data_IF_492577379853
#
_entry.id   IF_492577379853
#
_cell.length_a   1.000
_cell.length_b   1.000
_cell.length_c   1.000
_cell.angle_alpha   90.00
_cell.angle_beta   90.00
_cell.angle_gamma   90.00
#
_symmetry.space_group_name_H-M   'P 1'
#
loop_
_entity.id
_entity.type
_entity.pdbx_description
1 polymer ?
#
# COMPACT_ATOMS: atom_id res chain seq x y z
N UNK A 1 5.25 -24.89 3.08
CA UNK A 1 4.95 -24.12 4.77
C UNK A 1 5.13 -22.72 4.38
N UNK A 2 3.83 -21.86 4.64
CA UNK A 2 3.79 -20.83 4.03
C UNK A 2 4.76 -19.48 5.09
N UNK A 3 5.51 -18.86 4.25
CA UNK A 3 6.77 -17.57 4.89
C UNK A 3 5.91 -17.38 5.98
N UNK A 4 6.47 -17.09 7.42
CA UNK A 4 5.65 -16.42 8.34
C UNK A 4 5.73 -14.67 8.06
N UNK A 5 4.63 -14.10 8.13
CA UNK A 5 4.11 -12.18 8.23
C UNK A 5 5.06 -11.68 8.88
N UNK A 6 6.26 -10.91 8.26
CA UNK A 6 6.86 -10.23 9.05
C UNK A 6 6.46 -8.52 9.52
N UNK A 7 6.70 -7.89 10.63
CA UNK A 7 6.32 -6.70 10.83
C UNK A 7 7.61 -5.99 11.69
N UNK A 8 8.57 -6.16 10.64
CA UNK A 8 9.73 -5.55 11.09
C UNK A 8 9.98 -5.01 9.81
N UNK A 9 11.45 -4.17 9.32
CA UNK A 9 11.89 -3.66 8.47
C UNK A 9 13.56 -4.05 8.21
N UNK A 10 14.06 -4.51 7.06
CA UNK A 10 15.45 -4.55 7.12
C UNK A 10 15.91 -3.52 6.76
N UNK A 11 15.60 -2.40 6.39
CA UNK A 11 15.95 -1.43 6.11
C UNK A 11 15.05 -0.06 6.12
N UNK A 12 16.05 1.44 6.58
CA UNK A 12 14.58 2.70 6.50
C UNK A 12 15.94 3.68 5.59
N UNK A 13 15.24 4.72 5.13
CA UNK A 13 15.49 5.88 4.53
C UNK A 13 16.51 6.64 5.55
N UNK A 14 17.85 7.14 5.53
CA UNK A 14 18.67 7.77 6.01
C UNK A 14 18.68 9.13 5.38
N UNK A 15 17.83 10.15 5.44
CA UNK A 15 17.70 11.25 5.07
C UNK A 15 19.53 12.63 5.21
N UNK A 16 19.43 13.16 4.28
CA UNK A 16 20.73 13.86 4.42
C UNK A 16 20.84 15.25 4.76
N UNK A 17 19.33 15.91 4.90
CA UNK A 17 19.51 17.03 5.57
C UNK A 17 18.91 17.07 7.30
N UNK A 18 20.08 17.56 7.83
CA UNK A 18 20.49 17.48 8.95
C UNK A 18 19.08 18.97 9.95
N UNK A 19 18.47 18.53 10.26
CA UNK A 19 17.60 19.57 10.78
C UNK A 19 18.07 20.13 12.27
N UNK A 20 17.53 21.33 12.27
CA UNK A 20 17.94 22.30 13.41
C UNK A 20 17.95 21.26 14.96
N UNK A 21 17.32 20.45 15.17
CA UNK A 21 17.04 19.37 16.05
C UNK A 21 18.32 18.63 16.39
N UNK A 22 18.31 18.14 15.03
CA UNK A 22 20.20 17.11 15.15
C UNK A 22 21.20 18.14 15.49
N UNK A 23 21.79 19.22 14.74
CA UNK A 23 22.87 19.94 15.17
C UNK A 23 22.50 20.17 16.87
N UNK A 24 21.47 20.50 17.34
CA UNK A 24 21.31 20.98 18.97
C UNK A 24 21.65 19.31 19.27
N UNK A 25 21.78 18.03 18.87
CA UNK A 25 21.95 16.98 19.60
C UNK A 25 23.34 16.54 19.76
N UNK A 26 24.34 16.82 17.83
CA UNK A 26 25.33 16.99 18.18
C UNK A 26 26.12 18.15 19.10
N UNK A 27 25.53 18.86 19.25
CA UNK A 27 26.29 20.13 20.20
C UNK A 27 25.97 20.02 21.70
N UNK A 28 24.89 19.22 22.01
CA UNK A 28 25.10 18.61 23.79
C UNK A 28 25.58 17.29 23.86
N UNK A 29 25.74 16.51 23.09
CA UNK A 29 25.92 15.28 23.36
C UNK A 29 27.65 14.49 22.19
N UNK A 30 27.80 15.16 21.23
CA UNK A 30 28.72 14.95 20.14
C UNK A 30 27.93 14.03 19.34
N UNK A 31 29.00 13.31 18.33
CA UNK A 31 28.65 11.87 17.67
C UNK A 31 27.51 11.09 18.75
N UNK A 32 27.53 11.14 19.89
CA UNK A 32 27.04 10.24 20.65
C UNK A 32 25.38 10.17 20.79
N UNK A 33 25.14 11.43 20.70
CA UNK A 33 23.55 12.10 20.23
C UNK A 33 23.40 11.75 18.85
N UNK A 34 23.75 11.68 17.86
CA UNK A 34 23.81 11.58 16.56
C UNK A 34 23.73 9.92 16.26
N UNK A 35 24.98 8.97 16.91
CA UNK A 35 25.25 7.67 16.88
C UNK A 35 23.47 6.98 17.49
N UNK A 36 23.30 7.65 18.81
CA UNK A 36 22.43 7.01 19.53
C UNK A 36 20.66 6.62 18.75
N UNK A 37 20.85 8.25 18.27
CA UNK A 37 19.50 8.42 17.18
C UNK A 37 19.39 7.32 16.08
N UNK A 38 20.47 7.33 15.94
CA UNK A 38 20.14 6.09 14.64
C UNK A 38 20.22 4.43 15.02
N UNK A 39 20.54 4.42 15.91
CA UNK A 39 20.99 2.93 16.42
C UNK A 39 19.13 2.70 16.74
N UNK A 40 18.82 3.88 17.62
CA UNK A 40 17.50 3.77 17.86
C UNK A 40 16.33 3.26 16.87
N UNK A 41 16.77 3.89 15.76
CA UNK A 41 15.77 3.84 14.47
C UNK A 41 16.18 2.21 14.00
N UNK A 42 16.90 1.66 13.82
CA UNK A 42 17.72 0.78 13.89
C UNK A 42 17.00 -0.30 14.17
N UNK A 43 16.67 -0.72 16.04
CA UNK A 43 16.02 -1.31 16.92
C UNK A 43 14.86 -1.28 16.39
N UNK A 44 14.10 0.19 16.30
CA UNK A 44 12.70 -0.21 16.00
C UNK A 44 12.47 -0.60 14.57
N UNK A 45 13.18 -0.04 14.16
CA UNK A 45 13.54 -1.00 12.55
C UNK A 45 13.36 -2.66 12.11
N UNK A 46 14.09 -3.16 13.27
CA UNK A 46 14.09 -4.76 13.65
C UNK A 46 12.77 -5.00 14.61
N UNK A 47 12.47 -4.42 15.42
CA UNK A 47 11.73 -5.04 15.63
C UNK A 47 10.38 -4.95 15.63
N UNK A 48 9.35 -6.17 15.84
CA UNK A 48 8.12 -5.96 15.28
C UNK A 48 7.39 -4.97 15.51
N UNK A 49 6.25 -4.88 14.72
CA UNK A 49 5.52 -3.35 15.16
C UNK A 49 6.61 -1.98 15.77
N UNK A 50 7.37 -1.75 15.45
CA UNK A 50 8.26 -0.49 15.44
C UNK A 50 8.57 0.07 16.57
N UNK A 51 8.23 -0.84 17.94
CA UNK A 51 8.51 -0.22 19.28
C UNK A 51 9.26 -0.57 20.09
N UNK A 52 9.81 -0.21 21.20
CA UNK A 52 11.08 -0.68 21.81
C UNK A 52 10.09 -0.65 23.54
N UNK A 53 9.97 -1.71 24.20
CA UNK A 53 10.58 -1.68 25.62
C UNK A 53 11.55 -1.62 26.31
N UNK A 54 11.47 -0.54 27.40
CA UNK A 54 12.75 -0.35 27.88
C UNK A 54 12.08 -0.24 29.23
N UNK A 55 11.26 -0.82 29.58
CA UNK A 55 10.86 -1.31 31.31
C UNK A 55 11.78 -2.65 31.75
N UNK A 56 12.28 -3.38 31.35
CA UNK A 56 12.83 -4.29 31.33
C UNK A 56 14.59 -3.55 31.41
N UNK A 57 15.14 -4.22 32.85
CA UNK A 57 16.01 -3.69 32.78
C UNK A 57 17.46 -4.01 32.24
N UNK A 58 16.82 -5.48 32.02
CA UNK A 58 18.80 -6.41 31.51
C UNK A 58 18.38 -5.46 29.74
N UNK A 59 16.96 -5.17 29.00
CA UNK A 59 17.03 -5.20 27.67
C UNK A 59 17.47 -3.38 27.38
N UNK A 60 17.06 -2.76 28.93
CA UNK A 60 17.70 -1.29 28.65
C UNK A 60 19.00 -1.44 28.87
N UNK A 61 19.67 -2.09 29.46
CA UNK A 61 21.07 -1.78 29.55
C UNK A 61 21.56 -2.75 28.48
N UNK A 62 21.33 -3.77 28.07
CA UNK A 62 21.48 -4.06 26.60
C UNK A 62 21.72 -2.76 25.94
N UNK A 63 20.75 -2.16 25.72
CA UNK A 63 20.19 -1.02 24.34
C UNK A 63 21.62 -0.05 24.73
N UNK A 64 21.92 0.19 26.14
CA UNK A 64 22.41 1.51 26.16
C UNK A 64 24.00 0.79 26.22
N UNK A 65 24.21 -0.09 26.68
CA UNK A 65 25.65 -0.15 26.88
C UNK A 65 26.43 -0.93 25.31
N UNK A 66 25.21 -1.99 24.80
CA UNK A 66 26.18 -3.00 23.89
C UNK A 66 25.77 -2.58 22.30
N UNK A 67 24.46 -2.08 22.44
CA UNK A 67 23.72 -1.66 21.16
C UNK A 67 24.32 0.43 20.74
N UNK A 68 24.12 1.16 21.93
CA UNK A 68 24.16 2.35 21.96
C UNK A 68 25.67 3.02 22.27
N UNK A 69 26.33 1.93 23.15
CA UNK A 69 27.73 2.44 23.24
C UNK A 69 27.85 3.57 24.38
N UNK A 70 26.89 3.79 25.03
CA UNK A 70 26.67 5.17 25.98
C UNK A 70 26.39 4.78 27.24
N UNK A 71 26.78 5.35 28.24
CA UNK A 71 26.09 4.85 29.90
C UNK A 71 24.56 4.99 29.61
N UNK A 72 23.89 4.48 30.49
CA UNK A 72 22.21 4.52 30.65
C UNK A 72 21.88 5.75 31.00
N UNK A 73 23.28 6.83 32.00
CA UNK A 73 22.37 8.20 32.54
C UNK A 73 22.46 8.83 30.93
N UNK A 74 22.74 8.96 30.00
CA UNK A 74 23.32 9.22 28.38
C UNK A 74 22.14 9.10 27.85
N UNK A 75 22.09 7.61 27.77
CA UNK A 75 21.01 7.37 26.96
C UNK A 75 19.56 7.83 27.54
N UNK A 76 19.18 7.93 28.81
CA UNK A 76 18.11 8.67 29.20
C UNK A 76 17.79 9.81 29.03
N UNK A 77 18.99 10.58 29.10
CA UNK A 77 19.01 12.24 28.53
C UNK A 77 18.92 12.28 27.27
N UNK A 78 19.76 11.36 26.41
CA UNK A 78 19.12 11.44 24.78
C UNK A 78 17.93 11.15 24.38
N UNK A 79 17.31 10.06 24.86
CA UNK A 79 15.68 9.97 24.75
C UNK A 79 14.87 11.31 25.18
N UNK A 80 15.29 11.72 26.40
CA UNK A 80 14.55 12.65 27.23
C UNK A 80 14.65 13.99 25.72
N UNK A 81 15.68 14.21 25.30
CA UNK A 81 15.87 15.80 24.50
C UNK A 81 15.23 14.96 23.02
N UNK A 82 14.65 13.88 22.59
CA UNK A 82 14.54 13.52 22.06
C UNK A 82 13.11 13.58 21.74
N UNK A 83 12.43 13.54 22.89
CA UNK A 83 11.16 13.10 22.96
C UNK A 83 10.47 14.78 23.33
N UNK A 84 11.13 15.81 24.09
CA UNK A 84 10.71 16.78 24.07
C UNK A 84 11.03 17.81 22.61
N UNK A 85 12.22 17.45 21.55
CA UNK A 85 11.95 17.67 20.27
C UNK A 85 11.00 16.73 19.39
N UNK A 86 10.31 15.72 19.63
CA UNK A 86 9.36 15.40 19.26
C UNK A 86 9.69 14.61 17.93
N UNK A 87 11.01 13.96 18.33
CA UNK A 87 11.67 12.70 17.48
C UNK A 87 10.78 11.46 17.74
N UNK A 88 10.78 11.21 18.87
CA UNK A 88 9.96 9.92 19.70
C UNK A 88 8.68 11.04 20.17
N UNK A 89 7.48 10.05 20.42
CA UNK A 89 5.83 10.66 21.24
C UNK A 89 6.49 10.55 22.87
N UNK A 90 6.43 11.70 23.30
CA UNK A 90 6.85 11.90 24.54
C UNK A 90 5.70 11.56 25.91
N UNK A 91 4.55 11.31 25.21
CA UNK A 91 3.59 10.27 26.24
C UNK A 91 3.95 9.04 26.27
N UNK A 92 4.32 8.32 25.14
CA UNK A 92 5.05 6.76 25.06
C UNK A 92 5.87 6.51 25.88
N UNK A 93 6.77 8.11 26.03
CA UNK A 93 8.16 7.69 26.59
C UNK A 93 8.12 8.02 27.91
N UNK A 94 7.38 8.60 28.63
CA UNK A 94 7.37 8.65 29.97
C UNK A 94 6.48 7.25 30.68
N UNK A 95 5.68 6.27 29.83
CA UNK A 95 5.84 5.20 30.18
C UNK A 95 7.27 3.97 29.94
N UNK A 96 8.56 4.82 29.24
CA UNK A 96 9.63 3.87 28.76
C UNK A 96 9.10 3.32 27.87
N UNK A 97 8.61 3.67 26.72
CA UNK A 97 7.87 3.12 25.41
C UNK A 97 7.99 3.74 24.93
N UNK A 98 10.04 3.81 23.54
CA UNK A 98 10.20 4.63 22.71
C UNK A 98 9.58 3.93 21.25
N UNK A 99 8.52 5.29 20.36
CA UNK A 99 8.21 5.00 19.41
C UNK A 99 8.23 6.37 18.50
N UNK A 100 8.41 6.59 17.23
CA UNK A 100 8.52 7.61 16.46
C UNK A 100 7.58 7.74 15.47
N UNK A 101 6.40 8.65 15.41
CA UNK A 101 6.14 8.65 14.33
C UNK A 101 6.52 9.30 12.94
N UNK A 102 7.36 10.00 12.86
CA UNK A 102 8.14 9.57 11.55
C UNK A 102 8.54 8.78 10.90
N UNK A 103 9.42 8.17 11.70
CA UNK A 103 10.20 6.88 11.61
C UNK A 103 8.83 5.65 10.91
N UNK A 104 7.79 5.72 11.22
CA UNK A 104 6.55 5.00 11.10
C UNK A 104 6.39 5.89 9.21
N UNK A 105 6.46 6.59 9.15
CA UNK A 105 6.25 7.66 7.68
C UNK A 105 6.95 7.15 7.01
N UNK A 106 8.32 7.28 7.25
CA UNK A 106 9.39 6.75 6.71
C UNK A 106 9.76 5.65 5.93
N UNK A 107 9.50 4.62 6.59
CA UNK A 107 9.10 3.03 6.64
C UNK A 107 8.01 2.81 6.09
N UNK A 108 6.70 3.18 5.93
CA UNK A 108 5.06 3.45 5.17
C UNK A 108 5.41 3.06 3.54
N UNK A 109 6.23 3.16 3.08
CA UNK A 109 6.73 2.51 1.72
C UNK A 109 7.35 1.30 1.35
N UNK A 110 7.38 0.66 2.79
CA UNK A 110 8.28 -0.90 2.67
C UNK A 110 7.01 -1.47 2.57
N UNK A 111 6.04 -0.87 3.73
CA UNK A 111 4.63 -1.63 4.00
C UNK A 111 3.54 -1.87 2.94
N UNK A 112 3.46 -1.04 1.58
CA UNK A 112 2.89 -1.36 0.38
C UNK A 112 2.28 -2.46 0.09
N UNK A 113 3.64 -3.22 -0.42
CA UNK A 113 3.36 -4.35 -0.51
C UNK A 113 3.47 -5.51 -0.21
N UNK A 114 3.35 -5.44 1.62
CA UNK A 114 3.20 -6.56 2.11
C UNK A 114 1.53 -6.67 2.93
N UNK A 115 1.40 -8.08 3.18
CA UNK A 115 0.01 -8.37 3.67
C UNK A 115 0.07 -7.59 4.99
N UNK A 116 1.08 -7.79 5.94
CA UNK A 116 1.00 -6.80 7.13
C UNK A 116 1.45 -5.19 6.94
N UNK A 117 0.06 -4.67 7.59
CA UNK A 117 0.44 -2.94 7.73
C UNK A 117 1.16 -2.41 8.79
N UNK A 118 1.79 -1.26 8.76
CA UNK A 118 1.65 -0.58 9.78
C UNK A 118 1.41 -0.42 10.43
N UNK A 119 1.42 -0.26 11.94
CA UNK A 119 0.41 -0.01 13.19
C UNK A 119 0.35 1.45 13.21
N UNK A 120 -0.75 2.13 13.53
CA UNK A 120 -0.83 3.41 14.27
C UNK A 120 -0.56 3.82 15.35
N UNK A 121 -0.50 4.68 15.78
CA UNK A 121 -0.64 4.83 17.37
C UNK A 121 -1.57 4.41 18.22
N UNK A 122 -2.69 4.92 17.62
CA UNK A 122 -4.00 3.57 18.21
C UNK A 122 -3.54 2.51 18.53
N UNK A 123 -3.70 1.41 17.62
CA UNK A 123 -3.58 0.30 17.11
C UNK A 123 -2.23 -0.30 17.79
N UNK A 124 -1.03 0.60 18.39
CA UNK A 124 -0.04 0.32 18.91
C UNK A 124 -0.64 0.63 20.72
N UNK A 125 -1.13 1.46 21.24
CA UNK A 125 -1.76 1.79 22.15
C UNK A 125 -2.90 0.16 22.61
N UNK A 126 -3.64 -0.37 21.90
CA UNK A 126 -4.17 -1.33 22.05
C UNK A 126 -3.26 -2.29 21.63
N UNK A 127 -2.54 -2.39 21.31
CA UNK A 127 -1.58 -3.86 21.43
C UNK A 127 -1.00 -3.57 22.69
N UNK A 128 -0.53 -2.91 23.07
CA UNK A 128 0.37 -2.72 24.33
C UNK A 128 -0.64 -2.78 25.66
N UNK A 129 -2.25 -2.56 25.80
CA UNK A 129 -2.58 -2.75 26.43
C UNK A 129 -3.40 -4.16 26.91
N UNK A 130 -3.45 -4.70 25.68
CA UNK A 130 -3.43 -6.15 25.74
C UNK A 130 -2.29 -7.46 25.99
N UNK A 131 -1.49 -6.47 25.34
CA UNK A 131 -0.56 -7.66 25.55
C UNK A 131 0.53 -7.89 26.76
N UNK A 132 0.57 -6.26 27.28
CA UNK A 132 1.73 -5.73 28.58
C UNK A 132 0.57 -5.33 29.59
N UNK A 133 -0.05 -5.75 30.76
CA UNK A 133 -0.50 -5.80 31.38
C UNK A 133 -0.24 -5.05 32.64
N UNK A 134 1.05 -5.04 33.09
CA UNK A 134 1.80 -4.02 33.32
C UNK A 134 1.75 -2.67 33.55
N UNK A 135 1.69 -2.32 31.93
CA UNK A 135 2.16 -1.19 31.47
C UNK A 135 0.39 -0.43 31.40
N UNK A 136 -0.43 -0.97 31.28
CA UNK A 136 -1.84 -0.57 31.38
C UNK A 136 -2.12 0.51 32.60
N UNK A 137 -1.65 0.56 33.59
CA UNK A 137 -1.87 1.47 34.69
C UNK A 137 -1.31 2.68 34.43
N UNK A 138 0.16 2.69 33.96
CA UNK A 138 0.97 3.61 33.29
C UNK A 138 0.08 4.42 32.34
N UNK A 139 0.16 3.94 31.43
CA UNK A 139 -0.88 4.49 29.68
C UNK A 139 -1.62 4.76 30.41
N UNK A 140 -2.93 4.35 31.18
CA UNK A 140 -4.17 4.74 31.69
C UNK A 140 -4.15 5.94 32.43
N UNK A 141 -2.97 6.54 32.91
CA UNK A 141 -2.41 8.02 33.72
C UNK A 141 -1.87 8.76 32.58
N UNK A 142 -1.27 8.51 31.66
CA UNK A 142 -0.39 9.44 31.09
C UNK A 142 -1.47 9.49 30.06
N UNK A 143 -1.77 8.94 29.26
CA UNK A 143 -2.62 9.28 28.02
C UNK A 143 -3.76 9.23 28.36
N UNK A 144 -4.71 10.48 28.50
CA UNK A 144 -6.43 10.46 28.42
C UNK A 144 -6.95 9.95 27.30
N UNK A 145 -6.74 8.85 27.77
CA UNK A 145 -7.46 7.39 26.45
C UNK A 145 -8.73 8.25 26.30
N UNK A 146 -9.54 9.16 26.74
CA UNK A 146 -11.03 9.93 26.91
C UNK A 146 -11.40 10.55 25.14
N UNK A 147 -10.22 11.05 24.76
CA UNK A 147 -10.46 11.95 23.51
C UNK A 147 -10.51 10.55 22.49
N UNK A 148 -9.52 9.59 22.43
CA UNK A 148 -9.19 8.78 21.57
C UNK A 148 -10.00 7.32 21.44
N UNK A 149 -10.39 7.15 22.49
CA UNK A 149 -11.80 6.03 22.64
C UNK A 149 -12.65 6.47 22.77
N UNK A 150 -13.24 7.95 22.63
CA UNK A 150 -14.47 8.38 22.64
C UNK A 150 -15.10 8.59 21.03
N UNK A 151 -13.88 9.09 20.22
CA UNK A 151 -14.00 8.67 18.68
C UNK A 151 -14.72 7.47 18.08
N UNK A 152 -14.11 6.26 18.80
CA UNK A 152 -13.83 4.90 18.55
C UNK A 152 -15.19 4.38 18.99
N UNK A 153 -15.53 4.75 20.20
CA UNK A 153 -16.75 4.28 20.89
C UNK A 153 -18.42 4.77 19.89
N UNK A 154 -18.00 5.87 19.62
CA UNK A 154 -19.31 6.71 19.15
C UNK A 154 -19.37 5.60 17.35
N UNK A 155 -18.67 5.19 17.25
CA UNK A 155 -18.64 4.46 15.68
C UNK A 155 -18.96 3.38 15.57
N UNK A 156 -18.48 2.21 17.24
CA UNK A 156 -19.09 0.81 16.80
C UNK A 156 -20.50 1.09 17.98
N UNK A 157 -20.97 2.20 18.62
CA UNK A 157 -22.16 2.15 18.77
C UNK A 157 -22.64 2.83 18.31
N UNK A 158 -22.35 3.45 17.31
CA UNK A 158 -23.29 3.92 15.67
C UNK A 158 -23.66 2.47 14.64
N UNK A 159 -22.59 2.00 14.46
CA UNK A 159 -22.81 0.74 13.93
C UNK A 159 -23.60 -0.29 14.49
N UNK A 160 -23.47 -0.80 15.39
CA UNK A 160 -24.31 -1.52 16.41
C UNK A 160 -25.44 -0.73 16.25
N UNK A 161 -26.05 0.38 16.83
CA UNK A 161 -27.44 0.88 16.76
C UNK A 161 -27.96 1.11 15.18
N UNK A 162 -27.21 1.17 14.26
CA UNK A 162 -27.71 1.17 12.92
C UNK A 162 -27.51 -0.15 12.33
N UNK A 163 -27.35 -1.22 12.87
CA UNK A 163 -27.77 -2.63 12.50
C UNK A 163 -28.60 -3.06 13.07
N UNK A 164 -28.89 -2.50 14.43
CA UNK A 164 -29.96 -2.91 15.36
C UNK A 164 -30.95 -1.97 14.96
N UNK A 165 -31.11 -1.15 14.43
CA UNK A 165 -32.34 -0.12 13.79
C UNK A 165 -32.74 -0.81 12.36
N UNK A 166 -31.46 -1.50 11.67
CA UNK A 166 -31.99 -1.71 10.36
C UNK A 166 -32.09 -3.41 10.45
N UNK A 167 -31.80 -3.95 11.45
CA UNK A 167 -32.65 -5.57 11.54
C UNK A 167 -34.13 -5.45 12.34
N UNK A 168 -34.00 -4.16 13.06
CA UNK A 168 -35.90 -3.29 13.41
C UNK A 168 -36.57 -3.07 12.58
N UNK A 169 -35.91 -2.64 11.18
CA UNK A 169 -36.73 -1.47 10.12
C UNK A 169 -36.48 -2.94 9.41
N UNK A 170 -35.99 -4.08 9.25
CA UNK A 170 -36.31 -5.14 8.63
C UNK A 170 -37.23 -6.09 8.87
N UNK A 171 -36.99 -6.53 10.23
CA UNK A 171 -38.48 -6.91 10.31
C UNK A 171 -39.69 -6.11 10.54
N UNK A 172 -39.98 -4.98 10.82
CA UNK A 172 -40.82 -4.14 10.48
C UNK A 172 -41.37 -4.24 9.51
N UNK A 173 -40.96 -3.75 7.97
CA UNK A 173 -40.85 -4.40 6.85
C UNK A 173 -41.33 -5.85 6.52
N UNK A 174 -40.57 -7.07 6.96
CA UNK A 174 -41.45 -7.96 6.72
C UNK A 174 -42.65 -8.33 7.59
N UNK A 175 -43.06 -7.89 8.71
CA UNK A 175 -44.33 -7.84 9.31
C UNK A 175 -45.08 -7.13 8.54
N UNK A 176 -45.07 -5.84 7.68
CA UNK A 176 -45.95 -5.22 6.67
C UNK A 176 -46.20 -5.98 5.87
N UNK A 177 -45.31 -6.32 5.17
CA UNK A 177 -45.70 -7.64 3.95
C UNK A 177 -46.34 -8.78 3.67
N UNK A 178 -47.06 -8.82 4.95
CA UNK A 178 -48.27 -9.71 4.85
C UNK A 178 -49.36 -9.74 5.08
N UNK A 179 -49.62 -8.42 4.70
CA UNK A 179 -51.45 -7.88 4.13
C UNK A 179 -50.84 -6.92 3.08
N UNK A 180 -51.01 -7.12 2.52
CA UNK A 180 -51.48 -6.70 0.55
C UNK A 180 -51.37 -7.35 -0.81
N UNK A 181 -52.72 -8.62 -1.04
CA UNK A 181 -52.87 -9.07 -1.81
C UNK A 181 -53.01 -8.40 -3.21
N UNK A 182 -52.23 -8.44 -4.60
CA UNK A 182 -53.64 -8.80 -5.62
C UNK A 182 -53.66 -7.48 -6.42
N UNK A 183 -52.73 -7.36 -7.66
CA UNK A 183 -53.26 -7.09 -8.76
C UNK A 183 -52.38 -7.25 -9.82
N UNK A 184 -53.32 -7.66 -10.91
CA UNK A 184 -52.81 -8.02 -11.83
C UNK A 184 -52.33 -7.31 -13.23
N UNK A 185 -51.77 -7.80 -14.49
CA UNK A 185 -51.08 -7.84 -15.79
C UNK A 185 -50.71 -6.64 -16.52
N UNK A 186 -49.70 -6.41 -17.42
CA UNK A 186 -49.60 -7.63 -19.15
C UNK A 186 -48.35 -7.29 -19.89
N UNK A 187 -47.95 -8.71 -20.01
CA UNK A 187 -47.10 -8.78 -20.84
C UNK A 187 -47.00 -7.96 -22.23
N UNK A 188 -46.25 -7.76 -23.17
CA UNK A 188 -45.60 -7.56 -24.36
C UNK A 188 -45.16 -7.21 -25.73
N UNK A 189 -43.62 -7.58 -26.27
CA UNK A 189 -42.88 -7.61 -26.44
C UNK A 189 -42.20 -7.42 -27.87
N UNK A 190 -40.70 -7.45 -27.91
CA UNK A 190 -39.85 -8.19 -28.72
C UNK A 190 -39.76 -6.94 -29.69
N UNK A 191 -37.77 -6.39 -30.46
CA UNK A 191 -36.95 -7.26 -31.06
C UNK A 191 -35.82 -7.91 -30.96
N UNK A 192 -35.23 -8.81 -30.88
CA UNK A 192 -33.86 -9.70 -30.92
C UNK A 192 -33.85 -9.98 -32.07
N UNK A 193 -32.50 -9.63 -33.29
CA UNK A 193 -31.58 -10.44 -32.96
C UNK A 193 -30.45 -9.37 -34.20
N UNK A 194 -28.87 -9.76 -34.39
CA UNK A 194 -28.73 -11.59 -33.96
C UNK A 194 -27.27 -11.60 -33.58
N UNK A 195 -26.96 -12.42 -32.87
CA UNK A 195 -25.41 -12.99 -32.80
C UNK A 195 -24.36 -12.13 -32.45
N UNK A 196 -24.13 -12.40 -30.73
CA UNK A 196 -23.01 -13.51 -30.46
C UNK A 196 -22.98 -13.78 -29.01
N UNK A 197 -23.72 -15.16 -29.00
CA UNK A 197 -23.18 -16.45 -27.58
C UNK A 197 -23.38 -15.45 -26.14
N UNK A 198 -24.47 -16.12 -25.64
CA UNK A 198 -24.04 -16.76 -24.41
C UNK A 198 -22.92 -17.38 -24.08
N UNK A 199 -21.89 -17.13 -22.85
CA UNK A 199 -21.03 -17.62 -22.21
C UNK A 199 -20.96 -17.34 -20.70
N UNK A 200 -21.66 -18.13 -19.83
CA UNK A 200 -21.25 -18.19 -18.63
C UNK A 200 -20.57 -17.46 -18.32
N UNK A 201 -20.44 -15.89 -17.53
CA UNK A 201 -19.37 -14.78 -16.84
C UNK A 201 -18.71 -15.71 -16.03
N UNK A 202 -16.71 -15.97 -16.30
CA UNK A 202 -16.27 -16.98 -15.38
C UNK A 202 -16.52 -16.44 -14.27
N UNK A 203 -16.57 -17.64 -13.43
CA UNK A 203 -16.63 -17.06 -11.86
C UNK A 203 -14.91 -17.58 -11.06
N UNK A 204 -14.32 -16.84 -10.12
CA UNK A 204 -13.36 -17.06 -9.68
C UNK A 204 -13.48 -18.03 -8.92
N UNK A 205 -12.50 -18.90 -8.33
CA UNK A 205 -12.24 -19.93 -7.38
C UNK A 205 -12.18 -19.64 -6.46
N UNK A 206 -12.32 -20.24 -5.08
CA UNK A 206 -12.71 -20.09 -3.32
C UNK A 206 -11.16 -19.21 -3.17
N UNK A 207 -10.63 -19.05 -3.65
CA UNK A 207 -8.96 -17.73 -3.40
C UNK A 207 -9.61 -16.45 -4.39
N UNK A 208 -10.45 -16.26 -5.14
CA UNK A 208 -10.51 -15.18 -5.89
C UNK A 208 -9.55 -15.33 -7.06
N UNK A 209 -9.33 -16.34 -7.54
CA UNK A 209 -8.33 -16.18 -8.85
C UNK A 209 -9.21 -17.43 -9.88
N UNK A 210 -8.53 -16.56 -11.23
CA UNK A 210 -9.21 -17.31 -12.45
C UNK A 210 -8.26 -18.18 -13.46
N UNK A 211 -9.36 -19.01 -14.35
CA UNK A 211 -8.32 -20.05 -14.78
C UNK A 211 -7.11 -20.01 -15.68
N UNK A 212 -7.16 -18.88 -16.26
CA UNK A 212 -6.82 -17.87 -17.68
C UNK A 212 -6.61 -16.40 -17.51
N UNK A 213 -6.12 -16.31 -18.06
CA UNK A 213 -5.76 -14.83 -18.90
C UNK A 213 -6.79 -14.44 -19.72
N UNK A 214 -7.80 -15.41 -20.34
CA UNK A 214 -8.84 -15.60 -21.21
C UNK A 214 -10.14 -15.45 -20.65
N UNK A 215 -10.47 -15.92 -19.45
CA UNK A 215 -11.15 -15.72 -18.27
C UNK A 215 -11.36 -14.50 -17.85
N UNK A 216 -9.94 -14.10 -17.65
CA UNK A 216 -10.14 -12.57 -17.08
C UNK A 216 -10.04 -11.57 -18.24
N UNK A 217 -9.88 -11.74 -19.37
CA UNK A 217 -10.78 -10.60 -20.43
C UNK A 217 -11.92 -10.39 -20.80
N UNK A 218 -12.86 -11.77 -20.20
CA UNK A 218 -14.09 -11.88 -20.89
C UNK A 218 -15.06 -10.99 -19.40
N UNK A 219 -13.97 -11.28 -18.33
CA UNK A 219 -14.75 -10.69 -16.85
C UNK A 219 -14.61 -8.96 -17.23
N UNK A 220 -13.55 -8.42 -17.18
CA UNK A 220 -13.42 -7.22 -17.68
C UNK A 220 -13.87 -6.50 -18.51
N UNK A 221 -14.30 -7.02 -19.70
CA UNK A 221 -15.52 -7.12 -20.56
C UNK A 221 -17.19 -6.86 -20.49
N UNK A 222 -17.31 -7.76 -19.56
CA UNK A 222 -18.58 -7.46 -18.78
C UNK A 222 -18.88 -6.65 -17.49
N UNK A 223 -18.03 -6.56 -17.03
CA UNK A 223 -17.95 -5.08 -15.79
C UNK A 223 -18.36 -4.14 -16.14
N UNK A 224 -19.52 -3.98 -17.00
CA UNK A 224 -20.24 -2.38 -17.09
C UNK A 224 -20.07 -0.75 -16.49
N UNK A 225 -20.30 -1.53 -15.33
CA UNK A 225 -20.08 -0.15 -13.82
C UNK A 225 -18.75 0.07 -14.14
N UNK A 226 -17.56 -0.91 -13.96
CA UNK A 226 -16.09 -0.53 -13.78
C UNK A 226 -15.44 0.01 -15.23
N UNK A 227 -16.00 -0.25 -16.64
CA UNK A 227 -15.47 0.34 -17.54
C UNK A 227 -16.05 1.62 -17.93
N UNK A 228 -17.53 1.98 -17.32
CA UNK A 228 -17.63 3.61 -17.05
C UNK A 228 -16.74 4.04 -16.34
N UNK A 229 -16.31 3.87 -15.52
CA UNK A 229 -15.37 4.08 -14.39
C UNK A 229 -14.28 4.71 -15.01
N UNK A 230 -13.78 3.35 -15.12
CA UNK A 230 -12.65 3.34 -15.94
C UNK A 230 -12.49 4.22 -17.13
N UNK A 231 -13.25 4.09 -17.97
CA UNK A 231 -13.24 5.60 -18.74
C UNK A 231 -13.00 6.69 -18.49
N UNK A 232 -14.05 6.81 -17.54
CA UNK A 232 -14.30 8.60 -17.03
C UNK A 232 -12.65 9.34 -16.47
N UNK A 233 -11.87 7.75 -15.47
CA UNK A 233 -10.82 8.05 -15.20
C UNK A 233 -9.39 8.61 -15.69
N UNK A 234 -9.93 7.85 -16.93
CA UNK A 234 -8.73 8.16 -17.95
C UNK A 234 -8.86 9.10 -18.80
N UNK A 235 -10.17 9.90 -19.05
CA UNK A 235 -10.70 10.84 -19.81
C UNK A 235 -10.81 10.34 -21.47
N UNK A 236 -11.40 9.05 -21.29
CA UNK A 236 -11.42 8.34 -22.59
C UNK A 236 -13.13 8.86 -23.27
N UNK A 237 -13.10 9.91 -24.20
CA UNK A 237 -14.24 10.48 -24.73
C UNK A 237 -15.46 10.06 -25.12
N UNK A 238 -14.58 8.82 -26.00
CA UNK A 238 -16.03 7.83 -26.38
C UNK A 238 -15.79 5.94 -25.47
N UNK A 239 -17.11 6.19 -24.90
CA UNK A 239 -17.04 4.59 -24.61
C UNK A 239 -16.87 3.59 -24.89
N UNK A 240 -16.82 3.14 -26.27
CA UNK A 240 -16.93 2.24 -27.15
C UNK A 240 -15.57 2.11 -27.23
N UNK A 241 -14.61 2.95 -26.96
CA UNK A 241 -13.10 2.88 -27.00
C UNK A 241 -12.05 1.96 -25.25
N UNK A 242 -13.29 2.36 -24.42
CA UNK A 242 -13.02 1.21 -23.54
C UNK A 242 -12.60 -0.08 -23.40
N UNK A 243 -13.73 -0.96 -24.24
CA UNK A 243 -13.55 -2.27 -24.35
C UNK A 243 -12.28 -2.59 -25.39
N UNK A 244 -12.38 -1.88 -26.13
CA UNK A 244 -10.80 -1.70 -26.99
C UNK A 244 -9.67 -1.77 -26.26
N UNK A 245 -9.52 -0.86 -25.60
CA UNK A 245 -8.10 -0.60 -24.61
C UNK A 245 -7.79 -2.03 -23.61
N UNK A 246 -9.43 -2.63 -22.87
CA UNK A 246 -9.07 -3.22 -22.46
C UNK A 246 -8.54 -4.47 -23.16
N UNK A 247 -9.16 -5.14 -23.93
CA UNK A 247 -8.68 -6.04 -25.33
C UNK A 247 -6.83 -5.75 -25.55
N UNK A 248 -6.76 -4.63 -26.14
CA UNK A 248 -5.35 -4.40 -26.37
C UNK A 248 -4.25 -4.51 -25.13
N UNK A 249 -4.78 -4.43 -23.68
CA UNK A 249 -3.85 -4.47 -22.77
C UNK A 249 -3.68 -6.15 -22.42
N UNK A 250 -4.71 -6.92 -22.95
CA UNK A 250 -4.49 -8.04 -22.34
C UNK A 250 -3.56 -8.76 -24.08
N UNK A 251 -3.57 -8.32 -24.96
CA UNK A 251 -3.08 -8.59 -26.35
C UNK A 251 -1.45 -8.14 -25.66
N UNK A 252 -1.39 -7.24 -25.28
CA UNK A 252 0.27 -6.70 -24.54
C UNK A 252 0.52 -7.44 -23.62
N UNK A 253 -0.21 -7.66 -22.65
CA UNK A 253 -0.33 -9.11 -21.43
C UNK A 253 0.76 -10.30 -21.74
N UNK A 254 -0.09 -10.68 -23.10
CA UNK A 254 0.27 -12.21 -23.70
C UNK A 254 1.11 -11.79 -24.17
N UNK A 255 1.80 -10.57 -25.70
CA UNK A 255 3.33 -10.29 -26.05
C UNK A 255 4.41 -9.93 -25.03
N UNK A 256 4.34 -9.61 -23.86
CA UNK A 256 5.07 -9.75 -22.62
C UNK A 256 5.20 -10.96 -21.59
N UNK A 257 4.95 -12.27 -22.15
CA UNK A 257 4.33 -13.25 -20.61
C UNK A 257 4.03 -12.75 -19.64
N UNK A 258 3.42 -11.56 -19.10
CA UNK A 258 3.02 -10.83 -18.15
C UNK A 258 1.31 -12.12 -18.02
N UNK A 259 1.04 -12.47 -16.81
CA UNK A 259 0.24 -13.02 -16.21
C UNK A 259 -0.50 -12.73 -14.91
N UNK A 260 -1.94 -12.62 -14.81
CA UNK A 260 -2.84 -12.12 -13.39
C UNK A 260 -3.53 -13.06 -12.95
N UNK A 261 -3.37 -13.53 -12.31
CA UNK A 261 -4.51 -14.65 -11.91
C UNK A 261 -5.87 -13.87 -10.76
N UNK A 262 -5.74 -12.73 -10.15
CA UNK A 262 -7.29 -12.15 -10.00
C UNK A 262 -7.70 -10.59 -10.49
N UNK A 263 -8.60 -10.45 -10.78
CA UNK A 263 -9.30 -9.27 -11.16
C UNK A 263 -8.51 -7.90 -10.76
N UNK A 264 -8.65 -7.86 -9.60
CA UNK A 264 -8.04 -6.67 -9.07
C UNK A 264 -6.73 -6.44 -9.42
N UNK A 265 -6.06 -7.30 -9.73
CA UNK A 265 -4.95 -7.47 -10.23
C UNK A 265 -4.64 -6.62 -11.74
N UNK A 266 -5.36 -7.39 -12.56
CA UNK A 266 -5.90 -7.41 -13.69
C UNK A 266 -6.49 -5.91 -14.56
N UNK A 267 -7.53 -5.01 -13.26
CA UNK A 267 -7.85 -3.92 -13.45
C UNK A 267 -6.95 -2.58 -13.06
N UNK A 268 -6.21 -2.82 -12.21
CA UNK A 268 -5.41 -1.86 -11.20
C UNK A 268 -3.75 -1.84 -12.48
N UNK A 269 -3.38 -3.12 -13.05
CA UNK A 269 -2.49 -2.83 -14.28
C UNK A 269 -3.16 -2.45 -15.38
N UNK A 270 -4.16 -2.56 -15.75
CA UNK A 270 -5.11 -2.63 -17.03
C UNK A 270 -5.04 -0.83 -17.02
N UNK A 271 -5.69 -0.33 -15.74
CA UNK A 271 -5.77 1.27 -15.80
C UNK A 271 -4.64 2.13 -15.68
N UNK A 272 -3.13 1.41 -15.20
CA UNK A 272 -2.11 1.90 -15.20
C UNK A 272 -1.32 2.06 -16.74
N UNK A 273 -1.56 0.46 -17.26
CA UNK A 273 -0.95 0.66 -18.68
C UNK A 273 -2.00 1.47 -19.69
N UNK A 274 -2.84 1.51 -19.58
CA UNK A 274 -3.90 2.38 -20.54
C UNK A 274 -3.12 3.83 -20.15
N UNK A 275 -3.18 4.39 -19.25
CA UNK A 275 -3.07 5.37 -18.39
C UNK A 275 -1.68 5.83 -19.39
N UNK A 276 -0.59 4.86 -19.54
CA UNK A 276 0.70 5.20 -19.89
C UNK A 276 0.72 4.64 -21.34
N UNK A 277 -0.61 4.21 -22.09
CA UNK A 277 -0.10 4.71 -23.45
C UNK A 277 -0.71 6.11 -23.97
N UNK A 278 -2.21 6.26 -23.26
CA UNK A 278 -2.62 7.95 -23.47
C UNK A 278 -1.45 8.91 -23.24
N UNK A 279 -0.72 8.44 -21.83
CA UNK A 279 0.45 9.39 -22.11
C UNK A 279 1.61 9.96 -22.84
N UNK A 280 1.52 8.54 -23.68
CA UNK A 280 2.16 8.60 -25.01
C UNK A 280 2.07 8.83 -25.93
N UNK A 281 0.57 9.42 -26.76
CA UNK A 281 -0.19 10.29 -27.26
C UNK A 281 -0.79 8.94 -28.15
N UNK A 282 -0.78 7.51 -28.02
CA UNK A 282 -1.08 6.86 -28.61
C UNK A 282 -2.20 6.33 -28.55
N UNK A 283 -3.16 6.24 -29.82
CA UNK A 283 -4.53 5.98 -30.07
C UNK A 283 -4.91 4.48 -29.72
N UNK A 284 -6.34 4.11 -29.22
CA UNK A 284 -6.87 2.81 -29.31
C UNK A 284 -6.71 1.83 -30.20
N UNK A 285 -6.57 3.24 -31.68
CA UNK A 285 -6.16 1.84 -32.96
C UNK A 285 -4.84 1.89 -33.30
N UNK A 286 -3.90 2.71 -32.56
CA UNK A 286 -2.49 2.17 -33.36
C UNK A 286 -1.57 0.59 -32.83
N UNK A 287 -1.58 -0.45 -33.74
CA UNK A 287 -1.06 -1.27 -33.57
C UNK A 287 -0.59 -1.71 -32.52
N UNK A 288 -0.18 -2.59 -31.70
CA UNK A 288 0.89 -3.14 -30.34
C UNK A 288 2.01 -3.65 -31.06
N UNK A 289 3.36 -3.20 -31.04
CA UNK A 289 4.62 -3.81 -31.44
C UNK A 289 4.54 -4.58 -30.14
N UNK A 290 5.01 -6.11 -30.15
CA UNK A 290 5.84 -6.70 -29.23
C UNK A 290 7.04 -6.14 -29.00
N UNK A 291 7.51 -5.86 -28.04
CA UNK A 291 8.77 -5.98 -27.76
C UNK A 291 9.28 -7.26 -27.60
N UNK A 292 10.56 -6.97 -28.49
CA UNK A 292 11.25 -8.59 -28.77
C UNK A 292 11.80 -8.70 -27.00
N UNK A 293 11.02 -10.24 -27.47
CA UNK A 293 11.05 -11.27 -26.53
C UNK A 293 11.69 -12.19 -26.53
N UNK A 294 13.26 -12.58 -25.94
CA UNK A 294 13.90 -13.67 -25.56
C UNK A 294 15.31 -13.39 -27.25
N UNK A 295 15.99 -12.92 -26.51
CA UNK A 295 17.67 -13.58 -27.16
C UNK A 295 18.71 -13.62 -25.53
N UNK A 296 18.78 -14.44 -24.81
CA UNK A 296 19.93 -14.87 -24.09
C UNK A 296 20.64 -13.37 -23.84
N UNK A 297 21.17 -12.65 -22.81
CA UNK A 297 22.17 -11.97 -22.52
C UNK A 297 22.82 -11.47 -23.83
N UNK A 298 22.70 -10.90 -24.81
CA UNK A 298 23.32 -10.58 -25.69
C UNK A 298 24.17 -9.01 -25.23
N UNK A 299 25.85 -9.67 -25.30
CA UNK A 299 26.64 -9.12 -24.23
C UNK A 299 27.52 -7.86 -25.59
N UNK A 300 26.67 -7.95 -26.69
CA UNK A 300 26.36 -7.12 -27.55
C UNK A 300 25.16 -5.94 -27.97
N UNK A 301 24.90 -4.71 -28.06
CA UNK A 301 23.51 -3.73 -28.76
C UNK A 301 23.21 -4.67 -29.44
N UNK A 302 22.12 -4.24 -29.94
CA UNK A 302 21.45 -5.01 -31.74
C UNK A 302 21.92 -4.30 -32.78
N UNK A 303 23.01 -3.48 -32.65
CA UNK A 303 23.30 -2.86 -33.81
C UNK A 303 24.60 -2.13 -33.36
N UNK A 304 26.05 -1.45 -34.19
CA UNK A 304 26.61 -0.68 -33.55
C UNK A 304 26.54 0.69 -33.92
N UNK A 305 25.47 1.39 -33.63
CA UNK A 305 25.01 2.47 -34.64
C UNK A 305 25.26 3.40 -33.47
N UNK A 306 25.89 3.10 -32.07
CA UNK A 306 25.97 4.23 -30.95
C UNK A 306 24.52 4.84 -30.31
N UNK A 307 23.66 3.97 -30.82
CA UNK A 307 22.14 4.61 -30.16
C UNK A 307 22.06 3.79 -29.16
N UNK A 308 22.27 2.54 -28.56
CA UNK A 308 21.62 1.61 -27.43
C UNK A 308 22.07 1.67 -26.50
N UNK A 309 21.57 1.90 -25.66
CA UNK A 309 21.91 1.87 -23.71
C UNK A 309 21.86 1.05 -22.91
N UNK A 310 22.45 0.21 -22.28
CA UNK A 310 21.56 -1.21 -21.23
C UNK A 310 21.04 -0.41 -19.99
N UNK A 311 19.78 -0.42 -20.20
CA UNK A 311 18.91 0.51 -18.86
C UNK A 311 17.86 -0.78 -18.87
N UNK A 312 17.97 -1.22 -16.86
CA UNK A 312 16.65 -1.73 -16.62
C UNK A 312 16.66 -3.30 -17.43
N UNK A 313 18.09 -4.26 -17.19
CA UNK A 313 18.18 -5.64 -17.75
C UNK A 313 17.55 -5.88 -19.18
N UNK A 314 17.74 -4.45 -19.94
CA UNK A 314 17.44 -4.75 -21.50
C UNK A 314 18.17 -3.35 -21.96
N UNK A 315 18.33 -3.70 -23.85
CA UNK A 315 18.81 -2.92 -24.51
C UNK A 315 17.25 -1.59 -24.76
N UNK A 316 17.95 -0.40 -24.45
CA UNK A 316 17.27 0.51 -24.97
C UNK A 316 17.78 1.81 -26.41
N UNK A 317 16.78 2.37 -27.19
CA UNK A 317 17.64 3.18 -28.05
C UNK A 317 17.36 4.77 -27.47
N UNK A 318 18.21 4.93 -27.19
CA UNK A 318 18.42 6.27 -26.80
C UNK A 318 18.43 7.24 -27.67
N UNK A 319 17.99 7.45 -29.29
CA UNK A 319 17.68 8.23 -29.64
C UNK A 319 15.92 8.84 -29.47
N UNK A 320 15.26 7.96 -28.68
CA UNK A 320 14.33 8.29 -28.15
C UNK A 320 14.19 9.05 -27.21
N UNK A 321 14.78 9.15 -26.27
CA UNK A 321 15.22 9.82 -24.87
C UNK A 321 14.70 11.33 -25.14
N UNK A 322 13.92 11.51 -24.47
CA UNK A 322 14.26 13.32 -23.93
C UNK A 322 15.45 13.97 -23.23
N UNK A 323 15.60 14.95 -23.83
CA UNK A 323 16.86 15.97 -22.72
C UNK A 323 17.25 15.73 -21.16
N UNK A 324 15.89 15.45 -20.48
CA UNK A 324 15.55 15.13 -18.81
C UNK A 324 16.29 13.59 -18.99
N UNK A 325 15.90 12.70 -20.00
CA UNK A 325 16.74 11.30 -19.47
C UNK A 325 17.80 10.98 -20.04
N UNK A 326 18.17 11.86 -20.89
CA UNK A 326 19.81 11.81 -21.87
C UNK A 326 20.87 12.23 -20.49
N UNK A 327 20.53 13.21 -19.73
CA UNK A 327 21.28 14.14 -18.22
C UNK A 327 21.05 13.10 -17.27
N UNK A 328 20.11 12.20 -17.07
CA UNK A 328 19.93 11.10 -16.27
C UNK A 328 21.00 10.30 -16.46
N UNK A 329 20.64 9.83 -17.61
CA UNK A 329 21.84 8.56 -17.40
C UNK A 329 22.88 8.83 -17.98
N UNK A 330 23.52 10.32 -18.36
CA UNK A 330 25.01 10.49 -18.23
C UNK A 330 25.34 10.20 -20.09
N UNK A 331 24.38 10.17 -20.79
CA UNK A 331 24.30 10.75 -22.65
C UNK A 331 24.15 12.19 -22.73
N UNK A 332 23.87 12.78 -21.83
CA UNK A 332 23.93 14.68 -22.38
C UNK A 332 25.17 14.96 -22.69
#
# INVERSE_FOLDING_TARGET
MARPIKYNVEYFPHYISTGKKMSVMQSRYGNNGYAVWFKILEQLGDTDFHYLDLNNDLDFHYLANNICLVSEEILIKILDDLAEFGEINADLWSAKIVWSEKFMNSISDAYKRRESKTMTLEGLCSHILNTKPKLKELLYTIIPIKPILAGLMYTETELLYTESTERDRDRDRDIIGIEEGNEKNTKTPVPDDPELKNSSIPKPDAWGAYKSMDELEIVLLSHQGWQADFGKSLGIDNPENVPKWITKFFIFCKGNGKVHAKESEAKSHCHSWTRRQIELGKDVNDGYSPKPSDVSNPSTPPDNSGKWAWLNNGWRDTSTFTPAQKRRNGLA
#
